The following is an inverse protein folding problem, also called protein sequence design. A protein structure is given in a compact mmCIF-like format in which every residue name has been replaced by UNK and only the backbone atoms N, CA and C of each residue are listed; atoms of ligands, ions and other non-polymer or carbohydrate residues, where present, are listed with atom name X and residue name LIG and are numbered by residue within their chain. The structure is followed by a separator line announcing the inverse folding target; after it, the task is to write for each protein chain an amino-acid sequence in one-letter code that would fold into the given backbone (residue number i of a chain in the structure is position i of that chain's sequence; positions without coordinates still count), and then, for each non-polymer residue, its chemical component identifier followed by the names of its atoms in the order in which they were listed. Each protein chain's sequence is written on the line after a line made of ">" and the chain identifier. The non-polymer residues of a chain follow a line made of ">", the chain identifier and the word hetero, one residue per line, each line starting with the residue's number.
data_IF_653027434241
#
_entry.id   IF_653027434241
#
_cell.length_a   1.000
_cell.length_b   1.000
_cell.length_c   1.000
_cell.angle_alpha   90.00
_cell.angle_beta   90.00
_cell.angle_gamma   90.00
#
_symmetry.space_group_name_H-M   'P 1'
#
loop_
_entity.id
_entity.type
_entity.pdbx_description
1 polymer ?
#
# COMPACT_ATOMS: atom_id res chain seq x y z
N UNK A 1 16.59 23.45 -7.03
CA UNK A 1 16.21 22.19 -6.24
C UNK A 1 15.52 22.44 -5.09
N UNK A 2 16.23 22.94 -4.46
CA UNK A 2 15.93 22.84 -2.85
C UNK A 2 14.62 23.90 -2.57
N UNK A 3 14.14 24.71 -3.14
CA UNK A 3 12.98 25.73 -3.13
C UNK A 3 12.00 24.96 -3.68
N UNK A 4 11.83 24.08 -4.30
CA UNK A 4 11.01 22.78 -5.12
C UNK A 4 10.76 21.89 -3.39
N UNK A 5 11.24 21.43 -3.42
CA UNK A 5 11.72 20.34 -2.02
C UNK A 5 10.90 21.11 -0.88
N UNK A 6 11.47 22.33 -0.44
CA UNK A 6 10.63 23.24 0.79
C UNK A 6 9.30 23.08 0.36
N UNK A 7 8.67 23.76 -0.80
CA UNK A 7 7.43 23.69 -0.83
C UNK A 7 6.65 22.07 -1.23
N UNK A 8 7.28 21.48 -1.35
CA UNK A 8 6.52 20.12 -1.31
C UNK A 8 6.32 19.63 0.38
N UNK A 9 7.34 19.81 0.79
CA UNK A 9 7.36 19.78 2.42
C UNK A 9 6.67 20.41 3.34
N UNK A 10 6.75 21.73 2.59
CA UNK A 10 5.53 22.57 3.37
C UNK A 10 4.22 22.13 3.35
N UNK A 11 3.70 22.22 1.88
CA UNK A 11 2.37 22.30 1.20
C UNK A 11 2.39 20.95 2.13
N UNK A 12 2.21 19.43 2.39
CA UNK A 12 2.62 18.16 3.09
C UNK A 12 2.17 18.35 4.23
N UNK A 13 2.94 19.30 5.21
CA UNK A 13 3.40 19.63 6.20
C UNK A 13 1.43 20.26 7.15
N UNK A 14 1.54 20.82 6.10
CA UNK A 14 0.22 21.48 6.41
C UNK A 14 -1.00 20.91 5.98
N UNK A 15 -0.96 20.10 4.85
CA UNK A 15 -2.19 19.14 4.99
C UNK A 15 -2.40 18.12 5.62
N UNK A 16 -0.65 17.61 6.62
CA UNK A 16 -0.89 16.90 8.16
C UNK A 16 -1.61 17.62 9.06
N UNK A 17 -2.75 18.24 9.33
CA UNK A 17 -3.11 19.04 10.49
C UNK A 17 -2.92 17.95 11.93
N UNK A 18 -3.14 18.86 12.78
CA UNK A 18 -3.11 18.22 13.91
C UNK A 18 -4.18 17.57 14.19
N UNK A 19 -5.52 16.96 13.79
CA UNK A 19 -6.97 16.39 13.70
C UNK A 19 -6.07 15.31 13.19
N UNK A 20 -5.13 15.05 11.56
CA UNK A 20 -5.25 14.20 11.27
C UNK A 20 -3.59 13.08 11.86
N UNK A 21 -2.97 14.17 12.63
CA UNK A 21 -1.90 13.27 13.89
C UNK A 21 -2.12 12.85 15.50
N UNK A 22 -3.46 13.69 15.40
CA UNK A 22 -3.79 12.86 16.40
C UNK A 22 -4.49 11.59 16.33
N UNK A 23 -5.65 11.70 15.31
CA UNK A 23 -5.89 10.33 14.96
C UNK A 23 -5.18 9.51 14.40
N UNK A 24 -4.30 9.41 13.59
CA UNK A 24 -3.00 8.74 13.67
C UNK A 24 -2.57 7.89 14.96
N UNK A 25 -2.40 8.85 15.95
CA UNK A 25 -1.58 8.28 17.47
C UNK A 25 -3.40 7.33 18.13
N UNK A 26 -4.33 7.82 18.12
CA UNK A 26 -5.51 6.99 18.00
C UNK A 26 -5.78 5.87 17.48
N UNK A 27 -5.10 5.81 16.77
CA UNK A 27 -5.31 4.15 15.66
C UNK A 27 -3.66 3.22 15.94
N UNK A 28 -3.02 4.07 16.74
CA UNK A 28 -1.50 3.29 17.24
C UNK A 28 -0.46 3.57 16.42
N UNK A 29 0.02 4.25 15.50
CA UNK A 29 0.11 4.62 14.09
C UNK A 29 1.11 5.81 14.47
N UNK A 30 2.79 5.92 14.00
CA UNK A 30 2.89 7.07 14.23
C UNK A 30 2.89 7.80 12.67
N UNK A 31 3.15 9.09 12.50
CA UNK A 31 2.88 9.87 10.97
C UNK A 31 3.62 9.08 10.04
N UNK A 32 4.72 8.54 9.82
CA UNK A 32 5.50 7.85 8.83
C UNK A 32 4.66 6.31 9.24
N UNK A 33 4.04 5.87 9.51
CA UNK A 33 3.99 4.48 9.33
C UNK A 33 2.49 4.78 8.56
N UNK A 34 1.75 5.92 8.95
CA UNK A 34 0.06 6.26 8.58
C UNK A 34 0.89 7.03 6.99
N UNK A 35 1.70 7.15 6.43
CA UNK A 35 1.85 8.29 5.39
C UNK A 35 2.53 6.61 4.24
N UNK A 36 3.46 5.69 4.90
CA UNK A 36 3.70 4.65 4.49
C UNK A 36 2.76 3.36 4.15
N UNK A 37 1.61 3.43 4.88
CA UNK A 37 0.45 2.48 4.77
C UNK A 37 -0.25 3.48 3.22
N UNK A 38 -0.53 4.33 3.65
CA UNK A 38 -1.35 5.45 2.65
C UNK A 38 -0.64 5.62 1.10
N UNK A 39 0.87 5.60 0.87
CA UNK A 39 1.60 5.53 -0.23
C UNK A 39 1.23 3.76 -1.08
N UNK A 40 1.29 3.03 -0.29
CA UNK A 40 0.85 1.19 -0.78
C UNK A 40 -0.69 1.55 -1.44
N UNK A 41 -1.41 1.87 -0.26
CA UNK A 41 -2.86 1.89 -1.07
C UNK A 41 -3.45 3.14 -1.88
N UNK A 42 -2.54 4.08 -1.85
CA UNK A 42 -2.24 4.71 -2.93
C UNK A 42 -1.78 4.19 -4.92
N UNK A 43 -1.01 3.26 -4.32
CA UNK A 43 -0.18 3.01 -5.57
C UNK A 43 -1.35 1.76 -6.14
N UNK A 44 -1.92 1.09 -5.07
CA UNK A 44 -2.97 -0.32 -5.92
C UNK A 44 -4.56 0.10 -5.79
N UNK A 45 -4.94 0.73 -5.51
CA UNK A 45 -6.19 1.55 -5.39
C UNK A 45 -6.61 2.15 -6.70
N UNK A 46 -7.97 1.90 -7.58
CA UNK A 46 -8.26 2.42 -8.87
C UNK A 46 -8.99 3.75 -8.32
N UNK A 47 -9.25 3.77 -7.63
CA UNK A 47 -10.42 5.23 -6.95
C UNK A 47 -10.42 4.85 -5.55
N UNK A 48 -11.31 6.02 -4.99
CA UNK A 48 -11.35 6.66 -3.47
C UNK A 48 -11.98 5.76 -2.66
N UNK A 49 -13.22 4.88 -3.14
CA UNK A 49 -13.74 3.74 -2.35
C UNK A 49 -12.99 2.16 -2.58
N UNK A 50 -12.23 2.30 -3.44
CA UNK A 50 -11.14 1.49 -3.61
C UNK A 50 -10.55 1.03 -2.60
N UNK A 51 -10.04 2.44 -2.14
CA UNK A 51 -9.17 2.88 -1.44
C UNK A 51 -9.27 2.25 0.41
N UNK A 52 -10.34 2.66 0.37
CA UNK A 52 -10.91 2.15 1.81
C UNK A 52 -10.77 0.81 2.00
N UNK A 53 -11.47 0.04 0.75
CA UNK A 53 -11.28 -1.64 0.57
C UNK A 53 -9.75 -1.80 1.09
N UNK A 54 -8.98 -1.33 0.26
CA UNK A 54 -7.58 -2.18 -0.13
C UNK A 54 -6.79 -2.00 1.66
N UNK A 55 -6.73 -0.50 2.09
CA UNK A 55 -7.53 0.17 3.16
C UNK A 55 -7.38 -1.13 4.33
N UNK A 56 -8.62 -1.86 4.09
CA UNK A 56 -9.04 -2.90 4.80
C UNK A 56 -8.25 -3.86 4.65
N UNK A 57 -7.86 -4.45 4.03
CA UNK A 57 -6.71 -5.54 3.46
C UNK A 57 -5.45 -5.47 4.26
N UNK A 58 -5.09 -4.19 3.85
CA UNK A 58 -3.66 -4.35 5.08
C UNK A 58 -3.99 -4.33 6.13
N UNK A 59 -4.63 -3.62 6.75
CA UNK A 59 -4.98 -3.63 8.11
C UNK A 59 -5.18 -4.92 8.78
N UNK A 60 -6.06 -5.72 7.92
CA UNK A 60 -6.20 -6.94 7.98
C UNK A 60 -4.94 -7.60 8.53
N UNK A 61 -4.60 -7.53 7.51
CA UNK A 61 -3.27 -8.72 7.10
C UNK A 61 -1.98 -8.06 8.14
N UNK A 62 -1.70 -7.14 8.83
CA UNK A 62 -0.70 -6.48 9.42
C UNK A 62 -1.66 -6.83 10.77
N UNK A 63 -2.86 -6.76 11.17
CA UNK A 63 -3.25 -6.86 12.55
C UNK A 63 -3.47 -8.80 12.64
N UNK A 64 -2.79 -9.67 11.43
CA UNK A 64 -3.09 -11.43 11.43
C UNK A 64 -2.21 -11.76 12.36
N UNK A 65 -2.99 -12.85 13.61
CA UNK A 65 -2.02 -13.88 14.07
C UNK A 65 -1.08 -14.59 13.20
N UNK A 66 -1.56 -14.54 12.05
CA UNK A 66 -0.60 -15.68 11.14
C UNK A 66 0.25 -15.00 10.77
N UNK A 67 1.69 -15.50 10.54
CA UNK A 67 2.50 -15.07 10.00
C UNK A 67 2.92 -14.48 8.71
N UNK A 68 2.37 -15.82 7.78
CA UNK A 68 2.04 -15.58 6.50
C UNK A 68 1.17 -14.35 6.00
N UNK A 69 0.55 -14.05 6.79
CA UNK A 69 -0.49 -13.30 6.24
C UNK A 69 -0.45 -12.17 6.96
N UNK A 70 0.64 -11.49 7.49
CA UNK A 70 1.56 -10.53 7.95
C UNK A 70 1.87 -9.40 7.00
N UNK A 71 2.49 -10.41 5.78
CA UNK A 71 3.25 -10.19 4.98
C UNK A 71 2.16 -9.45 3.69
N UNK A 72 2.69 -8.38 2.96
CA UNK A 72 1.43 -7.07 2.71
C UNK A 72 1.28 -7.46 1.34
N UNK A 73 2.28 -7.97 0.46
CA UNK A 73 2.80 -8.94 -0.79
C UNK A 73 2.10 -8.33 -1.83
N UNK A 74 2.42 -6.98 -1.62
CA UNK A 74 2.21 -5.32 -2.91
C UNK A 74 3.26 -5.60 -3.70
N UNK A 75 2.51 -5.61 -4.98
CA UNK A 75 3.67 -5.34 -5.94
C UNK A 75 4.59 -4.35 -6.38
N UNK A 76 3.47 -2.75 -6.02
CA UNK A 76 4.64 -1.71 -6.37
C UNK A 76 5.84 -1.74 -5.66
N UNK A 77 5.93 -2.83 -4.27
CA UNK A 77 7.03 -2.89 -3.41
C UNK A 77 8.16 -3.24 -3.81
N UNK A 78 8.19 -4.34 -5.10
CA UNK A 78 8.98 -5.41 -5.11
C UNK A 78 10.19 -4.57 -6.25
N UNK A 79 10.32 -3.71 -6.88
CA UNK A 79 11.10 -3.24 -7.24
C UNK A 79 11.58 -1.63 -6.98
N UNK A 80 10.69 -1.20 -6.07
CA UNK A 80 10.83 0.08 -5.66
C UNK A 80 12.57 0.45 -4.95
N UNK A 81 13.30 1.82 -5.85
CA UNK A 81 12.27 2.84 -5.81
C UNK A 81 12.13 2.68 -7.57
N UNK A 82 11.93 1.53 -8.49
CA UNK A 82 11.96 1.41 -9.53
C UNK A 82 10.59 1.07 -10.16
N UNK A 83 9.82 1.58 -10.71
CA UNK A 83 8.78 0.73 -10.98
C UNK A 83 8.46 -0.32 -11.02
N UNK A 84 9.27 -1.07 -12.04
CA UNK A 84 9.59 -2.48 -12.67
C UNK A 84 10.55 -2.92 -13.21
N UNK A 85 11.19 -4.39 -13.11
CA UNK A 85 12.41 -5.15 -13.19
C UNK A 85 13.14 -4.05 -14.63
N UNK A 86 12.34 -4.25 -15.65
CA UNK A 86 12.60 -3.58 -16.88
C UNK A 86 13.43 -2.16 -16.49
N UNK A 87 13.11 -1.43 -15.18
CA UNK A 87 13.72 -0.10 -15.12
C UNK A 87 15.19 0.14 -14.17
N UNK A 88 15.22 -1.31 -13.52
CA UNK A 88 16.75 -1.67 -12.55
C UNK A 88 17.89 -1.40 -13.36
N UNK A 89 18.87 -0.53 -13.36
CA UNK A 89 20.23 -0.62 -14.59
C UNK A 89 20.23 -2.24 -14.75
N UNK A 90 20.54 -2.43 -15.71
CA UNK A 90 20.88 -3.58 -16.51
C UNK A 90 21.86 -4.62 -15.60
N UNK A 91 23.02 -3.66 -15.04
CA UNK A 91 24.18 -4.60 -14.56
C UNK A 91 23.15 -5.42 -13.12
N UNK A 92 22.61 -4.62 -12.86
CA UNK A 92 22.32 -4.77 -11.23
C UNK A 92 20.66 -5.55 -11.26
N UNK A 93 19.79 -6.08 -12.45
CA UNK A 93 19.23 -6.72 -12.58
C UNK A 93 18.82 -8.04 -12.68
N UNK A 94 19.69 -8.87 -12.38
CA UNK A 94 19.42 -10.07 -12.46
C UNK A 94 19.84 -10.26 -10.37
N UNK A 95 20.39 -9.38 -9.72
CA UNK A 95 21.02 -9.49 -8.52
C UNK A 95 19.81 -8.71 -7.82
N UNK A 96 19.25 -7.44 -7.97
CA UNK A 96 18.61 -6.23 -7.25
C UNK A 96 17.62 -7.44 -6.43
N UNK A 97 17.68 -6.50 -5.17
CA UNK A 97 16.75 -7.39 -4.08
C UNK A 97 15.82 -5.83 -3.29
N UNK A 98 14.77 -5.47 -3.24
CA UNK A 98 14.44 -4.33 -2.85
C UNK A 98 14.88 -4.74 -0.92
N UNK A 99 14.70 -3.24 -0.91
CA UNK A 99 14.49 -3.44 0.57
C UNK A 99 12.93 -3.27 1.07
N UNK A 100 12.03 -2.71 0.35
CA UNK A 100 10.93 -3.09 0.44
C UNK A 100 9.60 -3.94 -0.03
N UNK A 101 10.34 -5.15 -0.44
CA UNK A 101 10.09 -5.87 -0.94
C UNK A 101 8.89 -6.93 0.34
N UNK A 102 8.04 -6.43 0.07
CA UNK A 102 6.78 -6.71 1.06
C UNK A 102 6.41 -8.24 0.83
N UNK A 103 6.60 -8.99 -0.20
CA UNK A 103 6.37 -10.20 -0.15
C UNK A 103 7.79 -10.95 0.80
N UNK A 104 8.78 -10.63 1.50
CA UNK A 104 9.87 -11.02 1.84
C UNK A 104 9.91 -10.85 2.89
N UNK A 105 9.22 -9.83 3.80
CA UNK A 105 9.10 -9.25 5.65
C UNK A 105 7.70 -9.04 5.96
N UNK A 106 7.40 -9.35 7.15
CA UNK A 106 6.30 -9.02 7.35
C UNK A 106 6.29 -7.42 7.99
N UNK A 107 5.16 -6.72 8.11
CA UNK A 107 4.27 -5.43 8.34
C UNK A 107 4.65 -4.68 7.17
N UNK A 108 4.94 -3.30 7.52
CA UNK A 108 5.32 -1.91 6.11
C UNK A 108 6.64 -1.77 5.85
N UNK A 109 7.03 -1.31 5.00
CA UNK A 109 8.53 -1.43 4.14
C UNK A 109 9.05 0.27 5.41
N UNK A 110 10.07 0.12 5.05
CA UNK A 110 10.70 0.95 5.71
C UNK A 110 10.39 2.42 5.71
N UNK A 111 9.88 2.78 4.76
CA UNK A 111 8.78 4.24 4.27
C UNK A 111 7.86 4.29 3.16
N UNK A 112 7.46 5.52 2.84
CA UNK A 112 6.48 5.29 1.66
C UNK A 112 7.79 5.14 0.55
N UNK A 113 6.50 4.74 -0.73
CA UNK A 113 6.79 4.08 -2.45
C UNK A 113 6.36 5.24 -3.24
N UNK A 114 5.51 5.87 -2.57
CA UNK A 114 4.99 6.98 -3.60
C UNK A 114 4.39 8.57 -2.38
N UNK A 115 4.59 9.93 -3.40
CA UNK A 115 3.39 10.93 -2.16
C UNK A 115 2.08 10.51 -2.59
N UNK A 116 1.44 10.00 -0.99
CA UNK A 116 0.22 9.54 -1.10
C UNK A 116 -0.80 11.30 -1.34
N UNK A 117 -2.16 11.02 -1.73
CA UNK A 117 -3.15 12.05 -1.98
C UNK A 117 -3.90 12.15 -0.30
N UNK A 118 -4.53 13.33 0.05
CA UNK A 118 -5.25 12.87 1.35
C UNK A 118 -6.65 11.91 1.43
N UNK A 119 -6.95 11.54 0.27
CA UNK A 119 -8.26 10.63 0.54
C UNK A 119 -7.50 9.40 0.79
N UNK A 120 -6.00 8.95 0.15
CA UNK A 120 -5.09 7.63 0.61
C UNK A 120 -5.04 7.54 1.94
N UNK A 121 -4.64 9.07 2.48
CA UNK A 121 -4.35 8.80 4.36
C UNK A 121 -5.93 9.18 4.85
N UNK A 122 -6.68 9.52 3.92
CA UNK A 122 -8.26 9.42 4.84
C UNK A 122 -8.44 7.85 4.84
N UNK A 123 -8.25 7.16 3.80
CA UNK A 123 -8.15 5.65 3.81
C UNK A 123 -7.35 4.64 4.44
N UNK A 124 -6.21 5.08 4.53
CA UNK A 124 -5.12 4.65 5.90
C UNK A 124 -5.73 4.63 7.24
N UNK A 125 -6.19 6.14 7.84
CA UNK A 125 -6.92 6.18 8.99
C UNK A 125 -8.13 4.96 9.57
N UNK A 126 -9.01 5.60 8.20
CA UNK A 126 -10.38 4.92 8.23
C UNK A 126 -10.38 3.65 7.44
N UNK A 127 -10.06 2.67 7.63
CA UNK A 127 -10.27 1.65 6.83
C UNK A 127 -11.86 1.26 6.52
N UNK A 128 -12.18 0.68 5.46
CA UNK A 128 -13.64 -0.54 5.36
C UNK A 128 -13.41 -1.22 6.61
N UNK A 129 -14.68 -1.31 7.15
CA UNK A 129 -15.01 -2.75 8.09
C UNK A 129 -14.96 -4.16 7.31
N UNK A 130 -14.07 -4.70 7.03
CA UNK A 130 -14.20 -6.18 6.50
C UNK A 130 -13.17 -7.52 6.85
N UNK A 131 -13.79 -8.72 6.17
CA UNK A 131 -12.49 -9.71 6.60
C UNK A 131 -11.71 -9.91 5.40
N UNK A 132 -11.79 -9.07 4.60
CA UNK A 132 -10.85 -9.31 3.45
C UNK A 132 -8.67 -9.31 3.71
N UNK A 133 -8.33 -10.89 3.15
CA UNK A 133 -7.03 -10.28 3.27
C UNK A 133 -5.98 -10.17 1.58
N UNK A 134 -7.21 -10.61 0.79
CA UNK A 134 -6.72 -10.57 -0.50
C UNK A 134 -7.49 -9.78 -1.27
N UNK A 135 -6.99 -8.86 -2.46
CA UNK A 135 -7.33 -8.04 -3.69
C UNK A 135 -6.49 -8.74 -4.93
N UNK A 136 -7.21 -8.41 -5.99
CA UNK A 136 -6.99 -8.19 -7.71
C UNK A 136 -8.16 -7.16 -8.12
N UNK A 137 -7.16 -6.71 -8.94
CA UNK A 137 -7.92 -5.72 -10.42
C UNK A 137 -7.55 -6.78 -11.82
N UNK A 138 -9.08 -6.77 -12.82
CA UNK A 138 -8.92 -6.97 -13.70
C UNK A 138 -8.31 -6.22 -14.45
N UNK A 139 -8.11 -6.38 -15.90
CA UNK A 139 -7.51 -5.50 -17.03
C UNK A 139 -8.52 -4.24 -16.98
N UNK A 140 -9.60 -4.49 -17.40
CA UNK A 140 -11.11 -3.77 -17.32
C UNK A 140 -11.30 -3.00 -15.96
N UNK A 141 -9.83 -2.49 -14.51
CA UNK A 141 -9.96 -2.38 -13.61
C UNK A 141 -10.92 -2.67 -12.43
N UNK A 142 -11.75 -3.77 -12.83
CA UNK A 142 -12.89 -4.20 -11.88
C UNK A 142 -12.02 -5.30 -10.51
N UNK A 143 -12.49 -4.27 -9.05
CA UNK A 143 -11.57 -4.83 -7.88
C UNK A 143 -12.50 -6.30 -7.74
N UNK A 144 -11.79 -7.06 -7.18
CA UNK A 144 -12.17 -8.18 -6.34
C UNK A 144 -11.32 -8.84 -5.00
N UNK A 145 -12.31 -9.10 -4.03
CA UNK A 145 -11.98 -9.54 -2.92
C UNK A 145 -12.20 -10.47 -2.21
N UNK A 146 -11.44 -10.97 -1.37
CA UNK A 146 -11.43 -12.57 -0.98
C UNK A 146 -10.99 -12.28 0.64
N UNK A 147 -11.68 -13.41 1.37
CA UNK A 147 -11.17 -13.49 2.63
C UNK A 147 -10.01 -15.01 2.60
N UNK A 148 -10.12 -15.65 2.01
CA UNK A 148 -9.36 -17.09 1.43
C UNK A 148 -8.57 -17.00 0.39
N UNK A 149 -7.06 -17.65 0.51
CA UNK A 149 -6.59 -18.12 -0.92
C UNK A 149 -7.09 -18.53 -1.90
N UNK A 150 -8.13 -19.48 -1.76
CA UNK A 150 -8.91 -20.62 -2.39
C UNK A 150 -9.66 -19.63 -3.56
N UNK A 151 -10.27 -18.56 -2.62
CA UNK A 151 -11.22 -17.33 -3.30
C UNK A 151 -10.57 -16.35 -3.75
N UNK A 152 -9.59 -16.07 -3.86
CA UNK A 152 -8.53 -15.27 -4.10
C UNK A 152 -7.88 -15.80 -5.56
N UNK A 153 -7.57 -17.35 -6.03
CA UNK A 153 -7.27 -18.28 -7.04
C UNK A 153 -8.32 -17.69 -7.72
N UNK A 154 -9.67 -17.82 -7.67
CA UNK A 154 -10.76 -18.10 -8.46
C UNK A 154 -10.95 -16.71 -8.64
N UNK A 155 -10.44 -15.28 -8.31
CA UNK A 155 -10.95 -14.13 -8.62
C UNK A 155 -10.04 -14.01 -9.41
N UNK A 156 -8.56 -14.36 -9.46
CA UNK A 156 -7.70 -14.34 -10.21
C UNK A 156 -7.79 -14.73 -11.89
N UNK A 157 -8.58 -16.18 -12.04
CA UNK A 157 -9.29 -16.38 -12.98
C UNK A 157 -10.45 -16.00 -13.90
N UNK A 158 -11.27 -15.33 -12.91
CA UNK A 158 -12.20 -14.44 -13.36
C UNK A 158 -11.41 -12.83 -13.72
N UNK A 159 -10.35 -12.64 -12.98
CA UNK A 159 -10.08 -11.13 -13.30
C UNK A 159 -9.08 -11.66 -14.99
N UNK A 160 -8.76 -12.49 -15.52
CA UNK A 160 -8.11 -13.13 -16.53
C UNK A 160 -6.54 -12.75 -16.26
N UNK A 161 -5.97 -12.48 -14.95
CA UNK A 161 -4.33 -12.70 -14.30
C UNK A 161 -4.26 -14.18 -14.73
N UNK A 162 -4.50 -15.43 -14.53
CA UNK A 162 -4.22 -16.49 -14.50
C UNK A 162 -5.05 -17.52 -15.32
#
# INVERSE_FOLDING_TARGET
>A
PEQAVRKLVSNCNAKLTKQIRQKAAERGMTLDQTLTLASMIQAEAADKNDMYLVSSVFHNRLNSKTARLRRLDSDPTIYYPYRKKAAVPASLRSTYKSRYDTYSFEGLPPGPICSPGLEAVDAALNPASTRYYYFCHSEAGKAYYARTETQHLVNLKKAGLR
#
